data_IF_377368020836
#
_entry.id   IF_377368020836
#
_cell.length_a   1.000
_cell.length_b   1.000
_cell.length_c   1.000
_cell.angle_alpha   90.00
_cell.angle_beta   90.00
_cell.angle_gamma   90.00
#
_symmetry.space_group_name_H-M   'P 1'
#
loop_
_entity.id
_entity.type
_entity.pdbx_description
1 polymer ?
#
# COMPACT_ATOMS: atom_id res chain seq x y z
N UNK A 1 25.34 -2.31 -7.20
CA UNK A 1 25.23 -3.40 -7.24
C UNK A 1 23.96 -4.11 -7.00
N UNK A 2 23.28 -4.98 -7.52
CA UNK A 2 21.70 -5.03 -8.12
C UNK A 2 21.58 -6.38 -6.65
N UNK A 3 20.66 -6.19 -5.92
CA UNK A 3 20.58 -6.94 -4.98
C UNK A 3 20.07 -8.42 -5.79
N UNK A 4 20.78 -9.10 -5.70
CA UNK A 4 20.40 -10.55 -6.60
C UNK A 4 19.32 -11.52 -5.88
N UNK A 5 19.08 -10.98 -4.42
CA UNK A 5 17.68 -11.87 -3.78
C UNK A 5 17.01 -10.52 -3.24
N UNK A 6 16.02 -10.24 -3.01
CA UNK A 6 14.75 -8.97 -2.80
C UNK A 6 14.24 -9.75 -1.61
N UNK A 7 14.04 -9.65 -0.83
CA UNK A 7 13.49 -10.07 0.60
C UNK A 7 11.96 -9.66 0.21
N UNK A 8 11.49 -10.57 0.67
CA UNK A 8 9.70 -10.44 0.65
C UNK A 8 9.13 -10.49 2.18
N UNK A 9 9.93 -10.58 3.18
CA UNK A 9 9.76 -10.56 4.24
C UNK A 9 9.20 -9.55 4.87
N UNK A 10 8.02 -8.87 5.29
CA UNK A 10 7.83 -7.48 6.04
C UNK A 10 7.73 -7.41 7.58
N UNK A 11 8.21 -6.36 8.23
CA UNK A 11 7.52 -6.77 9.63
C UNK A 11 7.42 -5.37 9.81
N UNK A 12 6.34 -5.43 9.52
CA UNK A 12 5.40 -4.09 9.81
C UNK A 12 4.76 -3.90 11.41
N UNK A 13 4.72 -2.72 12.31
CA UNK A 13 4.41 -2.24 12.79
C UNK A 13 2.89 -1.99 13.40
N UNK A 14 1.77 -1.95 14.29
CA UNK A 14 0.26 -2.10 14.58
C UNK A 14 0.04 -1.40 14.00
N UNK A 15 0.88 0.05 13.52
CA UNK A 15 -0.05 1.25 12.65
C UNK A 15 0.33 1.08 11.02
N UNK A 16 1.38 1.13 10.74
CA UNK A 16 1.97 0.39 9.46
C UNK A 16 0.94 -1.05 8.86
N UNK A 17 0.52 -1.88 9.62
CA UNK A 17 -0.62 -2.97 9.49
C UNK A 17 -1.86 -2.53 9.33
N UNK A 18 -2.33 -1.60 9.94
CA UNK A 18 -3.34 -0.97 9.83
C UNK A 18 -3.69 -0.23 8.61
N UNK A 19 -2.94 0.80 8.35
CA UNK A 19 -2.66 1.62 7.33
C UNK A 19 -2.28 1.06 5.77
N UNK A 20 -1.78 -0.15 6.02
CA UNK A 20 -1.95 -0.84 4.64
C UNK A 20 -2.85 -1.78 4.34
N UNK A 21 -3.51 -2.02 5.71
CA UNK A 21 -4.98 -2.82 5.08
C UNK A 21 -6.12 -1.89 5.21
N UNK A 22 -6.37 -0.61 5.75
CA UNK A 22 -6.78 0.42 4.88
C UNK A 22 -6.68 0.89 3.61
N UNK A 23 -5.77 0.89 3.10
CA UNK A 23 -5.23 0.74 1.60
C UNK A 23 -5.75 -0.40 1.20
N UNK A 24 -5.70 -1.28 1.42
CA UNK A 24 -5.85 -2.81 0.60
C UNK A 24 -7.61 -2.69 0.46
N UNK A 25 -8.11 -2.37 1.52
CA UNK A 25 -9.76 -2.45 1.48
C UNK A 25 -10.05 -0.95 0.58
N UNK A 26 -9.64 -0.18 0.57
CA UNK A 26 -9.50 1.00 0.08
C UNK A 26 -9.84 0.33 -1.87
N UNK A 27 -8.50 0.11 -2.17
CA UNK A 27 -8.52 0.12 -3.47
C UNK A 27 -9.03 -1.51 -3.85
N UNK A 28 -9.44 -2.38 -3.09
CA UNK A 28 -10.77 -3.13 -3.06
C UNK A 28 -11.96 -2.72 -3.15
N UNK A 29 -12.52 -2.42 -2.78
CA UNK A 29 -13.83 -1.09 -2.46
C UNK A 29 -13.70 -0.45 -3.89
N UNK A 30 -12.92 0.08 -4.46
CA UNK A 30 -12.53 0.96 -6.08
C UNK A 30 -12.87 0.14 -7.14
N UNK A 31 -12.61 -1.24 -6.65
CA UNK A 31 -12.13 -2.39 -8.06
C UNK A 31 -13.09 -3.41 -7.95
N UNK A 32 -14.07 -3.25 -7.07
CA UNK A 32 -14.90 -3.96 -6.75
C UNK A 32 -16.19 -4.13 -7.76
N UNK A 33 -16.36 -5.17 -8.58
CA UNK A 33 -17.76 -5.51 -9.57
C UNK A 33 -17.13 -5.53 -10.62
N UNK A 34 -16.01 -5.17 -11.13
CA UNK A 34 -15.79 -5.01 -12.15
C UNK A 34 -14.81 -6.05 -12.86
N UNK A 35 -14.69 -7.09 -13.46
CA UNK A 35 -14.19 -8.39 -13.83
C UNK A 35 -12.90 -7.84 -14.37
N UNK A 36 -12.06 -7.12 -14.66
CA UNK A 36 -11.22 -6.32 -15.29
C UNK A 36 -10.07 -6.60 -14.56
N UNK A 37 -10.69 -6.70 -13.01
CA UNK A 37 -9.21 -6.04 -12.09
C UNK A 37 -9.57 -7.53 -10.84
N UNK A 38 -10.49 -8.85 -11.74
CA UNK A 38 -10.33 -10.03 -10.81
C UNK A 38 -8.94 -10.26 -10.44
N UNK A 39 -7.96 -10.31 -10.92
CA UNK A 39 -6.56 -10.61 -10.51
C UNK A 39 -5.66 -9.56 -9.23
N UNK A 40 -6.67 -7.82 -9.71
CA UNK A 40 -6.31 -7.16 -8.64
C UNK A 40 -6.87 -7.19 -7.16
N UNK A 41 -8.04 -7.64 -7.36
CA UNK A 41 -8.69 -8.27 -6.37
C UNK A 41 -8.09 -9.17 -5.59
N UNK A 42 -7.97 -10.40 -6.26
CA UNK A 42 -7.49 -11.78 -5.71
C UNK A 42 -5.60 -11.18 -4.71
N UNK A 43 -5.19 -10.56 -5.37
CA UNK A 43 -3.78 -10.09 -5.09
C UNK A 43 -4.37 -9.11 -3.29
N UNK A 44 -5.09 -7.94 -3.72
CA UNK A 44 -5.25 -7.31 -2.36
C UNK A 44 -6.50 -7.94 -1.31
N UNK A 45 -6.85 -8.94 -1.90
CA UNK A 45 -7.42 -10.30 -0.94
C UNK A 45 -6.34 -10.59 -0.17
N UNK A 46 -5.32 -10.95 -0.94
CA UNK A 46 -4.20 -12.31 -0.60
C UNK A 46 -3.47 -11.37 0.85
N UNK A 47 -3.31 -9.95 0.55
CA UNK A 47 -2.49 -9.13 0.67
C UNK A 47 -3.13 -8.71 2.41
N UNK A 48 -4.11 -8.90 2.10
CA UNK A 48 -5.83 -8.11 3.66
C UNK A 48 -5.47 -9.53 4.67
N UNK A 49 -5.51 -10.87 4.42
CA UNK A 49 -5.51 -12.17 5.26
C UNK A 49 -4.25 -12.20 5.72
N UNK A 50 -3.28 -12.10 5.07
CA UNK A 50 -1.89 -11.85 5.13
C UNK A 50 -1.45 -10.70 6.75
N UNK A 51 -2.05 -9.69 6.40
CA UNK A 51 -2.06 -8.69 7.47
C UNK A 51 -2.55 -8.90 8.92
N UNK A 52 -3.78 -9.87 8.33
CA UNK A 52 -4.53 -9.84 9.73
C UNK A 52 -4.16 -11.43 10.57
N UNK A 53 -3.25 -11.91 9.66
CA UNK A 53 -2.54 -13.45 10.17
C UNK A 53 -1.99 -13.41 11.75
N UNK A 54 -1.84 -12.21 12.30
CA UNK A 54 -1.29 -11.88 13.76
C UNK A 54 0.25 -12.37 13.59
N UNK A 55 0.76 -12.65 12.70
CA UNK A 55 2.27 -12.65 12.16
C UNK A 55 3.25 -11.56 12.29
N UNK A 56 4.18 -12.01 13.42
CA UNK A 56 5.32 -10.55 13.55
C UNK A 56 5.46 -10.45 12.10
N UNK A 57 6.46 -11.45 11.15
CA UNK A 57 7.14 -11.56 9.75
C UNK A 57 5.82 -11.79 8.45
N UNK A 58 5.36 -10.97 8.02
CA UNK A 58 4.59 -10.88 6.59
C UNK A 58 5.12 -11.53 5.42
N UNK A 59 5.50 -12.70 4.62
CA UNK A 59 5.66 -12.84 3.41
C UNK A 59 5.21 -12.97 2.65
N UNK A 60 5.16 -11.81 1.74
CA UNK A 60 4.71 -11.24 0.27
C UNK A 60 5.19 -12.78 -1.01
N UNK A 61 4.68 -12.42 -1.70
CA UNK A 61 5.01 -13.27 -2.88
C UNK A 61 5.62 -11.83 -3.92
N UNK A 62 6.59 -12.21 -4.56
CA UNK A 62 6.82 -11.39 -5.78
C UNK A 62 5.14 -10.21 -6.24
N UNK A 63 4.54 -11.43 -6.58
CA UNK A 63 3.42 -10.35 -7.44
C UNK A 63 2.95 -9.36 -6.36
N UNK A 64 2.60 -10.03 -5.26
CA UNK A 64 2.34 -8.72 -3.84
C UNK A 64 2.71 -7.69 -3.61
N UNK A 65 3.92 -7.81 -3.40
CA UNK A 65 4.66 -6.95 -3.19
C UNK A 65 4.99 -5.84 -4.37
N UNK A 66 4.83 -6.16 -5.60
CA UNK A 66 4.95 -5.32 -6.52
C UNK A 66 3.81 -4.58 -6.83
N UNK A 67 2.53 -5.30 -6.80
CA UNK A 67 1.26 -4.61 -7.14
C UNK A 67 0.86 -3.57 -5.90
N UNK A 68 1.15 -3.58 -4.51
CA UNK A 68 1.05 -3.43 -3.61
C UNK A 68 1.87 -1.93 -3.33
N UNK A 69 3.14 -1.96 -3.98
CA UNK A 69 4.02 -1.16 -4.17
C UNK A 69 3.70 0.10 -5.16
N UNK A 70 3.57 -0.92 -6.69
CA UNK A 70 2.93 -0.07 -7.57
C UNK A 70 1.87 1.03 -7.04
N UNK A 71 0.61 0.37 -6.77
CA UNK A 71 -0.07 0.99 -6.71
C UNK A 71 -0.43 1.91 -5.15
N UNK A 72 0.44 1.89 -4.06
CA UNK A 72 0.71 2.98 -3.35
C UNK A 72 1.74 4.35 -3.61
N UNK A 73 2.65 3.52 -4.90
CA UNK A 73 3.49 5.25 -5.44
C UNK A 73 2.83 5.65 -6.23
N UNK A 74 1.25 5.10 -7.41
CA UNK A 74 0.51 5.62 -7.74
C UNK A 74 -0.27 6.79 -7.04
N UNK A 75 -1.28 6.07 -6.11
CA UNK A 75 -2.02 6.95 -4.72
C UNK A 75 -1.37 8.00 -4.58
N UNK A 76 -0.12 7.80 -4.17
CA UNK A 76 1.11 9.19 -3.53
C UNK A 76 1.07 10.15 -4.52
N UNK A 77 1.14 9.49 -6.16
CA UNK A 77 1.56 10.83 -6.49
C UNK A 77 0.15 11.41 -7.03
N UNK A 78 -1.22 10.54 -6.55
CA UNK A 78 -2.66 11.35 -7.23
C UNK A 78 -2.81 11.77 -5.89
N UNK A 79 -2.90 11.67 -4.65
CA UNK A 79 -2.61 12.66 -3.16
C UNK A 79 -1.50 13.99 -3.22
N UNK A 80 -0.69 13.88 -4.05
CA UNK A 80 0.43 15.57 -4.18
C UNK A 80 -0.10 15.74 -5.37
N UNK A 81 -1.04 15.51 -6.55
CA UNK A 81 -1.88 16.68 -7.51
C UNK A 81 -2.99 16.48 -6.68
N UNK A 82 -3.71 16.20 -5.97
CA UNK A 82 -5.14 16.93 -5.36
C UNK A 82 -4.92 17.64 -4.28
N UNK A 83 -3.74 17.97 -3.72
CA UNK A 83 -3.30 18.75 -2.47
C UNK A 83 -3.11 19.98 -3.20
N UNK A 84 -2.29 19.70 -4.46
CA UNK A 84 -2.44 21.44 -5.10
C UNK A 84 -3.89 22.06 -5.39
N UNK A 85 -4.93 21.31 -5.57
CA UNK A 85 -6.16 21.70 -5.29
C UNK A 85 -7.40 22.13 -4.25
N UNK A 86 -6.48 21.39 -3.40
CA UNK A 86 -7.34 21.41 -2.02
C UNK A 86 -6.95 22.34 -1.32
N UNK A 87 -8.30 23.14 -0.32
CA UNK A 87 -8.31 23.76 0.72
C UNK A 87 -7.56 23.52 2.14
N UNK A 88 -7.49 24.64 2.61
CA UNK A 88 -6.59 24.48 4.06
C UNK A 88 -6.44 23.13 4.70
N UNK A 89 -7.97 22.79 5.13
CA UNK A 89 -8.39 21.56 5.76
C UNK A 89 -7.47 19.87 5.32
N UNK A 90 -8.06 19.78 4.17
CA UNK A 90 -7.91 18.81 3.07
C UNK A 90 -6.68 19.25 2.99
N UNK A 91 -6.10 19.92 2.81
CA UNK A 91 -4.31 20.10 2.60
C UNK A 91 -3.94 19.43 3.56
N UNK A 92 -3.66 19.51 4.59
CA UNK A 92 -3.55 19.28 6.18
C UNK A 92 -3.69 18.17 6.06
N UNK A 93 -4.79 17.36 6.45
CA UNK A 93 -5.06 15.92 6.20
C UNK A 93 -4.16 15.13 5.80
N UNK A 94 -4.52 15.43 4.27
CA UNK A 94 -3.53 14.96 2.82
C UNK A 94 -2.38 15.13 3.30
N UNK A 95 -1.56 15.57 3.57
CA UNK A 95 -0.07 15.71 3.73
C UNK A 95 0.07 15.26 4.87
N UNK A 96 -0.76 14.71 6.16
CA UNK A 96 -0.49 13.48 6.87
C UNK A 96 -0.62 12.22 6.60
N UNK A 97 -1.28 12.13 5.65
CA UNK A 97 -1.51 10.69 5.16
C UNK A 97 -0.52 10.43 4.35
N UNK A 98 -0.04 11.48 3.45
CA UNK A 98 1.30 11.22 2.28
C UNK A 98 2.51 11.23 3.05
N UNK A 99 2.66 11.42 3.95
CA UNK A 99 3.83 11.39 4.67
C UNK A 99 3.85 9.71 5.17
N UNK A 100 2.81 9.27 5.92
CA UNK A 100 2.85 7.78 6.65
C UNK A 100 2.65 6.63 5.07
N UNK A 101 2.26 7.37 3.90
CA UNK A 101 2.35 6.48 2.45
C UNK A 101 3.78 6.14 2.49
N UNK A 102 4.54 7.47 1.87
CA UNK A 102 6.01 7.68 1.88
C UNK A 102 6.77 7.00 2.78
N UNK A 103 6.17 7.26 4.32
CA UNK A 103 7.39 5.94 5.17
C UNK A 103 7.36 4.69 5.42
N UNK A 104 6.07 4.55 4.11
CA UNK A 104 6.08 2.67 4.22
C UNK A 104 6.79 2.34 2.82
N UNK A 105 6.40 3.29 2.23
CA UNK A 105 7.57 2.61 0.76
C UNK A 105 8.75 3.36 0.34
N UNK A 106 9.59 4.10 1.67
CA UNK A 106 10.69 4.37 2.41
C UNK A 106 11.47 3.31 2.78
N UNK A 107 10.79 2.33 4.35
CA UNK A 107 11.01 1.38 5.05
C UNK A 107 11.14 0.13 4.63
N UNK A 108 10.18 0.20 3.67
CA UNK A 108 9.79 -1.56 3.08
C UNK A 108 10.17 -1.53 1.81
N UNK A 109 9.72 -0.31 0.79
CA UNK A 109 10.14 -0.83 -0.88
C UNK A 109 11.28 -0.42 -1.48
N UNK A 110 11.97 0.82 -1.03
CA UNK A 110 13.00 0.99 -1.09
C UNK A 110 14.12 0.23 -1.18
N UNK A 111 14.78 0.01 -2.38
CA UNK A 111 15.90 -1.28 -2.31
C UNK A 111 16.40 -1.38 -3.91
#
# INVERSE_FOLDING_TARGET
MKKLFTNYNFEFNKNEKKLVSTFCKQVLKQTEGDNRFFAENKVFKSILEKLGSGDETIKFTKEERTRLQHQMQENVKHIKKEIGKAGFIKRWLYKSMLKQYEAILEKHFKG
#
